data_IF_832302661262
#
_entry.id   IF_832302661262
#
_cell.length_a   1.000
_cell.length_b   1.000
_cell.length_c   1.000
_cell.angle_alpha   90.00
_cell.angle_beta   90.00
_cell.angle_gamma   90.00
#
_symmetry.space_group_name_H-M   'P 1'
#
loop_
_entity.id
_entity.type
_entity.pdbx_description
1 polymer ?
#
# COMPACT_ATOMS: atom_id res chain seq x y z
N UNK A 1 -2.24 22.80 -23.02
CA UNK A 1 -3.27 21.45 -22.04
C UNK A 1 -4.26 21.03 -22.79
N UNK A 2 -4.47 20.27 -24.36
CA UNK A 2 -5.77 20.62 -24.79
C UNK A 2 -6.66 19.19 -24.26
N UNK A 3 -8.00 19.64 -23.92
CA UNK A 3 -8.07 18.91 -22.94
C UNK A 3 -9.21 17.08 -23.21
N UNK A 4 -9.13 16.50 -22.84
CA UNK A 4 -9.79 15.08 -23.76
C UNK A 4 -11.36 15.14 -24.02
N UNK A 5 -11.88 16.21 -23.26
CA UNK A 5 -13.15 16.53 -24.21
C UNK A 5 -13.24 17.08 -25.14
N UNK A 6 -12.51 17.65 -25.79
CA UNK A 6 -12.32 18.06 -27.20
C UNK A 6 -12.17 16.95 -28.16
N UNK A 7 -11.45 16.32 -27.84
CA UNK A 7 -11.49 14.96 -28.50
C UNK A 7 -12.56 14.14 -28.58
N UNK A 8 -13.31 13.97 -27.38
CA UNK A 8 -14.57 13.03 -27.24
C UNK A 8 -15.49 13.74 -28.34
N UNK A 9 -15.32 15.12 -28.18
CA UNK A 9 -16.48 16.13 -28.68
C UNK A 9 -16.61 16.00 -30.31
N UNK A 10 -15.05 16.12 -30.62
CA UNK A 10 -14.65 15.72 -32.41
C UNK A 10 -15.43 14.52 -32.66
N UNK A 11 -14.89 13.27 -31.72
CA UNK A 11 -15.28 11.95 -32.50
C UNK A 11 -16.57 12.06 -32.50
N UNK A 12 -17.70 12.38 -32.27
CA UNK A 12 -18.73 12.33 -31.86
C UNK A 12 -19.68 13.27 -32.85
N UNK A 13 -18.52 14.49 -33.18
CA UNK A 13 -19.47 15.31 -34.46
C UNK A 13 -19.07 14.33 -35.91
N UNK A 14 -17.97 13.51 -35.44
CA UNK A 14 -17.47 12.86 -37.07
C UNK A 14 -18.66 11.54 -37.33
N UNK A 15 -19.34 10.94 -35.90
CA UNK A 15 -20.26 9.64 -36.08
C UNK A 15 -21.76 10.78 -36.74
N UNK A 16 -21.75 11.75 -35.94
CA UNK A 16 -23.40 12.33 -36.68
C UNK A 16 -23.03 12.78 -37.89
N UNK A 17 -22.01 13.20 -38.19
CA UNK A 17 -21.51 13.15 -39.94
C UNK A 17 -22.07 11.79 -40.64
N UNK A 18 -21.04 10.83 -40.35
CA UNK A 18 -21.21 9.64 -40.90
C UNK A 18 -22.28 9.31 -40.61
N UNK A 19 -23.73 9.35 -39.97
CA UNK A 19 -24.49 8.74 -40.38
C UNK A 19 -25.55 9.54 -40.68
N UNK A 20 -25.04 10.91 -40.93
CA UNK A 20 -26.06 11.84 -41.72
C UNK A 20 -26.18 11.74 -43.58
N UNK A 21 -24.38 11.01 -43.72
CA UNK A 21 -24.10 10.49 -44.86
C UNK A 21 -25.09 9.47 -45.46
N UNK A 22 -24.98 8.74 -44.27
CA UNK A 22 -25.77 7.14 -44.35
C UNK A 22 -27.24 7.37 -44.92
N UNK A 23 -28.12 8.29 -43.82
CA UNK A 23 -29.45 8.74 -43.90
C UNK A 23 -29.77 9.07 -45.11
N UNK A 24 -28.66 10.25 -45.71
CA UNK A 24 -28.98 10.55 -47.09
C UNK A 24 -29.11 9.48 -48.41
N UNK A 25 -28.01 9.00 -47.76
CA UNK A 25 -27.80 7.78 -49.41
C UNK A 25 -29.21 7.02 -49.34
N UNK A 26 -29.90 6.56 -48.17
CA UNK A 26 -30.85 5.53 -48.02
C UNK A 26 -31.84 6.31 -48.42
N UNK A 27 -32.23 7.78 -48.35
CA UNK A 27 -33.32 8.69 -49.02
C UNK A 27 -33.14 8.63 -50.23
N UNK A 28 -32.14 8.46 -51.14
CA UNK A 28 -31.77 8.62 -52.43
C UNK A 28 -31.87 7.12 -53.34
N UNK A 29 -31.87 6.17 -52.79
CA UNK A 29 -32.77 5.08 -53.10
C UNK A 29 -34.06 5.54 -53.73
N UNK A 30 -34.40 5.33 -55.03
CA UNK A 30 -36.03 5.48 -55.16
C UNK A 30 -36.66 4.18 -55.01
N UNK A 31 -37.39 4.00 -53.95
CA UNK A 31 -38.13 3.04 -53.82
C UNK A 31 -39.68 2.75 -54.57
N UNK A 32 -39.18 3.18 -56.26
CA UNK A 32 -40.17 2.57 -57.24
C UNK A 32 -39.28 2.88 -58.37
N UNK A 33 -38.88 1.28 -58.35
CA UNK A 33 -39.09 1.04 -59.71
C UNK A 33 -39.73 -0.27 -60.04
N UNK A 34 -41.02 0.13 -60.89
CA UNK A 34 -41.92 -0.72 -61.50
C UNK A 34 -41.44 -1.93 -61.84
N UNK A 35 -42.12 -2.95 -60.98
CA UNK A 35 -41.92 -4.40 -61.51
C UNK A 35 -42.72 -4.59 -63.04
N UNK A 36 -41.71 -4.86 -63.65
CA UNK A 36 -42.00 -5.64 -65.75
C UNK A 36 -42.55 -7.45 -65.16
N UNK A 37 -43.98 -7.17 -65.80
CA UNK A 37 -44.09 -8.39 -65.84
C UNK A 37 -43.72 -9.97 -65.96
N UNK A 38 -43.60 -11.00 -65.40
CA UNK A 38 -43.11 -12.58 -65.28
C UNK A 38 -43.54 -13.06 -66.89
N UNK A 39 -42.14 -12.95 -67.20
CA UNK A 39 -42.15 -13.99 -68.65
C UNK A 39 -40.46 -13.79 -68.77
N UNK A 40 -40.07 -15.02 -69.11
CA UNK A 40 -38.42 -15.54 -69.20
C UNK A 40 -37.34 -15.09 -68.26
N UNK A 41 -37.77 -15.67 -66.57
CA UNK A 41 -36.00 -15.97 -66.14
C UNK A 41 -35.42 -17.17 -66.61
N UNK A 42 -34.82 -16.85 -67.49
CA UNK A 42 -33.72 -18.51 -67.56
C UNK A 42 -33.20 -18.75 -66.16
N UNK A 43 -33.93 -19.79 -65.66
CA UNK A 43 -33.02 -20.78 -64.37
C UNK A 43 -31.76 -20.74 -64.73
N UNK A 44 -30.97 -19.59 -64.16
CA UNK A 44 -29.32 -19.21 -63.63
C UNK A 44 -29.03 -20.51 -62.72
N UNK A 45 -28.14 -21.84 -62.89
CA UNK A 45 -27.54 -22.47 -62.67
C UNK A 45 -28.52 -22.49 -60.98
N UNK A 46 -28.68 -23.51 -60.31
CA UNK A 46 -28.99 -23.51 -58.47
C UNK A 46 -27.62 -23.39 -58.07
N UNK A 47 -27.28 -21.99 -57.02
CA UNK A 47 -26.48 -22.05 -56.60
C UNK A 47 -26.72 -22.90 -55.69
N UNK A 48 -26.08 -24.12 -54.87
CA UNK A 48 -26.80 -24.76 -53.87
C UNK A 48 -26.49 -24.11 -52.72
N UNK A 49 -27.79 -23.59 -52.23
CA UNK A 49 -27.35 -22.51 -50.69
C UNK A 49 -27.05 -23.18 -49.83
N UNK A 50 -25.49 -22.76 -49.53
CA UNK A 50 -24.85 -23.83 -48.37
C UNK A 50 -25.80 -23.95 -47.02
N UNK A 51 -25.68 -25.21 -47.06
CA UNK A 51 -27.15 -25.52 -46.20
C UNK A 51 -26.47 -25.53 -44.68
N UNK A 52 -25.49 -25.13 -44.60
CA UNK A 52 -25.05 -24.98 -43.15
C UNK A 52 -25.13 -23.37 -42.70
N UNK A 53 -25.08 -22.71 -43.67
CA UNK A 53 -25.22 -21.36 -43.22
C UNK A 53 -27.13 -21.23 -43.06
N UNK A 54 -27.76 -22.00 -43.44
CA UNK A 54 -29.50 -21.80 -43.24
C UNK A 54 -29.36 -22.47 -41.57
N UNK A 55 -28.89 -23.90 -41.87
CA UNK A 55 -29.27 -24.45 -40.35
C UNK A 55 -28.25 -24.41 -38.63
N UNK A 56 -26.87 -24.09 -39.07
CA UNK A 56 -26.03 -23.43 -37.98
C UNK A 56 -25.41 -21.97 -37.88
N UNK A 57 -26.72 -21.57 -38.97
CA UNK A 57 -26.18 -20.01 -38.05
C UNK A 57 -26.34 -19.44 -36.91
N UNK A 58 -26.99 -19.76 -35.89
CA UNK A 58 -27.20 -19.31 -34.61
C UNK A 58 -26.95 -20.04 -33.33
N UNK A 59 -25.42 -21.04 -33.81
CA UNK A 59 -24.67 -21.42 -33.02
C UNK A 59 -23.65 -20.57 -32.99
N UNK A 60 -22.60 -21.15 -32.39
CA UNK A 60 -21.19 -20.93 -31.78
C UNK A 60 -20.05 -21.26 -32.98
N UNK A 61 -20.77 -21.17 -34.23
CA UNK A 61 -20.17 -22.05 -35.27
C UNK A 61 -19.76 -21.18 -36.55
N UNK A 62 -18.84 -21.03 -37.50
CA UNK A 62 -18.75 -20.06 -38.17
C UNK A 62 -18.34 -21.08 -39.64
N UNK A 63 -19.30 -20.72 -40.70
CA UNK A 63 -19.46 -21.96 -41.86
C UNK A 63 -18.16 -21.55 -42.78
N UNK A 64 -17.81 -20.78 -42.94
CA UNK A 64 -16.39 -20.54 -44.07
C UNK A 64 -15.08 -21.14 -42.95
N UNK A 65 -15.09 -21.15 -41.91
CA UNK A 65 -13.93 -22.12 -41.16
C UNK A 65 -14.09 -23.20 -40.58
N UNK A 66 -15.72 -23.22 -40.81
CA UNK A 66 -15.80 -25.01 -40.45
C UNK A 66 -15.72 -25.09 -38.71
N UNK A 67 -15.31 -24.10 -37.98
CA UNK A 67 -14.89 -24.18 -36.73
C UNK A 67 -16.03 -23.33 -35.84
N UNK A 68 -16.00 -23.40 -34.34
CA UNK A 68 -15.88 -22.25 -33.55
C UNK A 68 -15.66 -21.11 -33.65
N UNK A 69 -17.01 -20.11 -33.65
CA UNK A 69 -16.51 -18.64 -33.98
C UNK A 69 -16.06 -17.99 -32.71
N UNK A 70 -14.27 -18.10 -33.20
CA UNK A 70 -13.66 -17.18 -32.26
C UNK A 70 -14.30 -15.36 -32.13
N UNK A 71 -13.97 -14.85 -31.02
CA UNK A 71 -14.94 -13.83 -31.06
C UNK A 71 -13.95 -12.89 -31.62
N UNK A 72 -12.50 -12.83 -32.14
CA UNK A 72 -11.57 -11.95 -33.60
C UNK A 72 -11.77 -13.30 -34.94
N UNK A 73 -11.57 -12.32 -35.53
CA UNK A 73 -11.66 -12.62 -36.70
C UNK A 73 -10.14 -13.13 -37.49
N UNK A 74 -9.08 -12.17 -36.97
CA UNK A 74 -7.72 -12.21 -37.06
C UNK A 74 -6.97 -12.36 -35.43
N UNK A 75 -6.11 -13.03 -35.78
CA UNK A 75 -5.52 -13.42 -34.11
C UNK A 75 -4.88 -12.00 -33.50
N UNK A 76 -4.97 -11.74 -32.16
CA UNK A 76 -5.34 -10.66 -31.31
C UNK A 76 -3.27 -9.71 -31.48
N UNK A 77 -3.03 -10.91 -32.27
CA UNK A 77 -1.29 -10.47 -32.22
C UNK A 77 -1.23 -9.86 -33.95
N UNK A 78 -2.15 -9.85 -35.00
CA UNK A 78 -1.56 -9.19 -35.94
C UNK A 78 -2.64 -8.12 -35.81
N UNK A 79 -3.02 -7.36 -34.75
CA UNK A 79 -3.78 -6.22 -34.69
C UNK A 79 -2.50 -4.93 -35.05
N UNK A 80 -2.85 -3.81 -35.88
CA UNK A 80 -2.25 -2.59 -36.33
C UNK A 80 -0.90 -1.99 -36.19
N UNK A 81 0.06 -2.89 -36.62
CA UNK A 81 1.38 -2.20 -35.99
C UNK A 81 1.88 -1.54 -34.55
N UNK A 82 1.09 -1.57 -33.65
CA UNK A 82 1.10 -1.75 -32.61
C UNK A 82 1.84 -2.41 -31.53
N UNK A 83 3.00 -2.30 -31.23
CA UNK A 83 3.67 -3.08 -30.53
C UNK A 83 2.43 -3.57 -29.33
N UNK A 84 2.60 -5.20 -29.06
CA UNK A 84 1.93 -5.72 -27.62
C UNK A 84 2.66 -4.87 -26.25
N UNK A 85 1.56 -4.78 -25.34
CA UNK A 85 2.31 -4.91 -24.21
C UNK A 85 3.36 -5.53 -23.38
N UNK A 86 3.45 -7.02 -23.95
CA UNK A 86 4.04 -7.87 -23.65
C UNK A 86 5.75 -7.41 -24.45
N UNK A 87 5.53 -7.02 -25.63
CA UNK A 87 6.58 -6.81 -26.49
C UNK A 87 7.36 -5.57 -25.94
N UNK A 88 6.34 -3.95 -25.37
CA UNK A 88 6.87 -3.20 -25.01
C UNK A 88 7.50 -3.62 -23.08
N UNK A 89 6.87 -4.20 -22.56
CA UNK A 89 7.02 -4.81 -21.17
C UNK A 89 8.95 -5.50 -21.66
N UNK A 90 8.87 -6.35 -22.62
CA UNK A 90 10.19 -6.67 -22.69
C UNK A 90 11.27 -5.89 -23.20
N UNK A 91 10.85 -4.72 -23.82
CA UNK A 91 11.33 -3.43 -24.16
C UNK A 91 12.33 -2.83 -23.14
N UNK A 92 11.65 -2.90 -22.10
CA UNK A 92 11.93 -2.06 -21.21
C UNK A 92 12.77 -2.84 -19.90
N UNK A 93 12.15 -4.09 -19.65
CA UNK A 93 13.09 -5.24 -18.96
C UNK A 93 14.58 -4.89 -19.74
N UNK A 94 15.18 -5.06 -21.10
CA UNK A 94 15.98 -5.38 -21.70
C UNK A 94 17.04 -3.65 -21.31
N UNK A 95 15.93 -2.60 -21.24
CA UNK A 95 16.53 -0.99 -21.28
C UNK A 95 16.90 -0.99 -19.93
N UNK A 96 16.23 -1.61 -18.86
CA UNK A 96 16.43 -1.74 -17.48
C UNK A 96 17.63 -2.35 -17.15
N UNK A 97 18.09 -3.31 -17.45
CA UNK A 97 19.18 -4.72 -17.82
C UNK A 97 20.42 -3.64 -18.28
N UNK A 98 20.11 -3.45 -19.04
CA UNK A 98 21.25 -2.14 -19.63
C UNK A 98 22.06 -1.12 -18.54
N UNK A 99 20.70 -0.36 -18.22
CA UNK A 99 21.24 1.04 -17.09
C UNK A 99 21.93 0.48 -15.85
N UNK A 100 21.49 -1.13 -15.64
CA UNK A 100 21.66 -1.89 -14.22
C UNK A 100 22.96 -2.27 -14.46
N UNK A 101 23.48 -2.72 -15.62
CA UNK A 101 24.68 -3.07 -16.22
C UNK A 101 25.67 -2.18 -16.22
N UNK A 102 25.31 -1.12 -16.90
CA UNK A 102 26.11 0.43 -17.21
C UNK A 102 26.40 0.97 -15.45
N UNK A 103 25.67 1.08 -14.88
CA UNK A 103 25.62 1.49 -13.23
C UNK A 103 26.35 0.12 -12.20
N UNK A 104 26.12 -0.58 -12.44
CA UNK A 104 27.50 -1.83 -11.87
C UNK A 104 28.42 -1.70 -12.34
N UNK A 105 29.28 -1.28 -13.82
CA UNK A 105 30.56 -1.33 -14.47
C UNK A 105 31.21 0.26 -14.12
N UNK A 106 29.85 1.07 -13.81
CA UNK A 106 30.37 2.59 -13.34
C UNK A 106 31.12 2.13 -11.28
N UNK A 107 31.73 1.65 -11.14
CA UNK A 107 32.74 1.73 -9.96
C UNK A 107 32.50 3.07 -9.46
N UNK A 108 31.51 4.02 -9.03
CA UNK A 108 31.47 5.28 -8.84
C UNK A 108 30.44 4.88 -7.38
N UNK A 109 32.03 4.63 -6.07
CA UNK A 109 31.79 4.65 -5.41
C UNK A 109 30.61 5.46 -5.00
N UNK A 110 29.93 4.67 -3.91
CA UNK A 110 28.42 4.68 -3.07
C UNK A 110 27.92 6.10 -2.85
N UNK A 111 27.67 7.16 -3.14
CA UNK A 111 27.75 8.38 -3.39
C UNK A 111 26.75 8.67 -1.88
N UNK A 112 27.26 9.12 -0.87
CA UNK A 112 26.68 9.01 0.38
C UNK A 112 26.06 10.42 0.75
N UNK A 113 25.46 11.46 -0.53
CA UNK A 113 25.20 12.56 -0.17
C UNK A 113 23.93 12.26 -1.42
N UNK A 114 23.83 11.46 -2.28
CA UNK A 114 22.49 10.71 -3.59
C UNK A 114 21.80 9.48 -3.03
N UNK A 115 22.48 9.10 -1.38
CA UNK A 115 21.56 8.73 -0.71
C UNK A 115 21.13 9.44 -0.10
N UNK A 116 19.67 10.08 0.02
CA UNK A 116 18.60 11.11 0.89
C UNK A 116 18.76 10.24 2.51
N UNK A 117 19.17 10.97 3.62
CA UNK A 117 18.96 10.40 4.55
C UNK A 117 17.31 9.96 4.39
N UNK A 118 17.71 8.49 4.78
CA UNK A 118 16.02 8.29 4.93
C UNK A 118 15.13 8.39 6.31
N UNK A 119 14.39 8.92 5.76
CA UNK A 119 13.46 9.44 6.88
C UNK A 119 13.40 8.19 8.23
N UNK A 120 14.08 8.42 9.65
CA UNK A 120 13.47 7.53 10.31
C UNK A 120 12.32 6.20 10.36
N UNK A 121 12.50 5.51 9.76
CA UNK A 121 11.37 4.74 9.79
C UNK A 121 11.23 4.12 11.17
N UNK A 122 9.97 4.04 11.28
CA UNK A 122 9.68 3.04 13.37
C UNK A 122 10.85 2.01 12.97
N UNK A 123 11.37 1.44 12.08
CA UNK A 123 12.49 0.25 12.16
C UNK A 123 13.80 0.76 12.57
N UNK A 124 14.60 2.04 12.23
CA UNK A 124 15.31 2.47 13.07
C UNK A 124 15.38 2.97 14.30
N UNK A 125 14.09 3.19 14.61
CA UNK A 125 13.92 3.55 16.10
C UNK A 125 13.88 2.34 17.20
N UNK A 126 13.19 1.36 16.57
CA UNK A 126 13.08 -0.23 16.90
C UNK A 126 14.61 -0.92 16.73
N UNK A 127 15.47 -0.49 15.79
CA UNK A 127 16.91 -1.19 15.72
C UNK A 127 17.86 -0.68 16.77
N UNK A 128 17.56 1.01 16.87
CA UNK A 128 17.81 1.55 18.05
C UNK A 128 18.04 1.19 19.62
N UNK A 129 16.53 1.22 19.70
CA UNK A 129 15.98 0.66 21.19
C UNK A 129 16.19 -0.87 21.89
N UNK A 130 16.75 -1.50 20.25
CA UNK A 130 16.82 -2.84 20.49
C UNK A 130 18.42 -2.67 21.31
N UNK A 131 19.59 -2.08 20.38
CA UNK A 131 20.87 -1.36 21.21
C UNK A 131 21.20 -0.88 22.06
N UNK A 132 19.82 0.19 22.44
CA UNK A 132 19.99 0.56 23.26
C UNK A 132 19.46 0.48 25.11
N UNK A 133 18.99 -0.65 24.72
CA UNK A 133 18.38 -1.62 25.84
C UNK A 133 19.39 -2.30 26.58
N UNK A 134 20.18 -2.94 26.02
CA UNK A 134 21.61 -3.23 26.65
C UNK A 134 22.57 -2.64 26.76
N UNK A 135 22.44 -1.29 26.25
CA UNK A 135 23.60 -0.72 26.86
C UNK A 135 22.96 0.27 28.56
N UNK A 136 21.90 0.12 28.46
CA UNK A 136 21.29 0.79 29.22
C UNK A 136 21.05 -0.15 30.91
N UNK A 137 21.27 -1.10 30.87
CA UNK A 137 21.47 -2.14 32.07
C UNK A 137 22.92 -1.94 32.58
N UNK A 138 23.55 -1.77 31.43
CA UNK A 138 24.82 -1.63 31.95
C UNK A 138 25.24 -0.09 32.52
N UNK A 139 24.39 0.92 31.74
CA UNK A 139 24.24 2.23 32.29
C UNK A 139 24.08 2.50 33.85
N UNK A 140 22.72 2.08 34.12
CA UNK A 140 22.22 1.60 34.99
C UNK A 140 23.16 1.08 36.18
N UNK A 141 23.59 0.04 36.07
CA UNK A 141 24.69 -0.79 36.81
C UNK A 141 25.76 0.38 37.33
N UNK A 142 25.91 0.88 36.33
CA UNK A 142 27.49 1.68 36.31
C UNK A 142 26.67 2.89 37.25
N UNK A 143 25.99 3.43 36.98
CA UNK A 143 25.05 4.29 38.22
C UNK A 143 24.69 4.14 39.31
N UNK A 144 24.49 3.19 39.38
CA UNK A 144 24.22 2.37 40.97
C UNK A 144 25.88 2.08 41.43
N UNK A 145 26.86 2.07 40.69
CA UNK A 145 28.20 1.65 41.54
C UNK A 145 28.67 3.15 42.15
N UNK A 146 28.37 4.05 41.23
CA UNK A 146 28.77 5.47 40.97
C UNK A 146 28.13 6.15 42.64
N UNK A 147 27.03 5.88 42.54
CA UNK A 147 26.06 6.35 43.57
C UNK A 147 26.36 5.52 45.01
N UNK A 148 26.55 4.17 44.59
CA UNK A 148 26.96 3.39 46.21
C UNK A 148 28.83 4.12 46.42
N UNK A 149 29.74 4.52 45.09
CA UNK A 149 30.49 4.86 46.00
C UNK A 149 30.85 6.69 46.41
N UNK A 150 29.97 7.10 45.82
CA UNK A 150 29.91 8.19 46.30
C UNK A 150 28.63 8.91 47.72
N UNK A 151 28.34 7.57 47.96
CA UNK A 151 27.31 7.47 49.29
C UNK A 151 28.64 7.09 50.43
N UNK A 152 30.02 5.92 49.96
CA UNK A 152 30.67 5.24 51.09
C UNK A 152 31.48 6.52 51.37
N UNK A 153 31.56 7.24 50.00
CA UNK A 153 32.95 8.63 50.20
C UNK A 153 32.43 9.61 51.27
N UNK A 154 30.79 10.02 51.35
CA UNK A 154 30.31 10.61 52.00
C UNK A 154 30.66 10.17 53.48
N UNK A 155 30.33 9.18 53.88
CA UNK A 155 30.22 8.48 55.14
C UNK A 155 31.43 8.45 55.58
N UNK A 156 32.66 7.95 55.29
CA UNK A 156 34.14 8.12 55.57
C UNK A 156 34.46 9.40 55.68
N UNK A 157 33.77 10.40 54.70
CA UNK A 157 34.19 11.83 55.29
C UNK A 157 33.27 12.26 56.31
N UNK A 158 31.74 12.23 56.85
CA UNK A 158 31.34 11.82 57.78
C UNK A 158 31.64 11.50 59.53
N UNK A 159 32.14 10.14 59.00
CA UNK A 159 32.72 9.20 59.89
C UNK A 159 34.30 10.01 60.06
N UNK A 160 35.11 10.45 59.97
CA UNK A 160 36.44 11.53 59.52
C UNK A 160 36.36 12.74 60.21
N UNK A 161 35.35 13.70 59.92
CA UNK A 161 34.78 14.51 60.47
C UNK A 161 34.19 14.95 61.66
N UNK A 162 33.70 13.40 62.39
CA UNK A 162 32.68 13.11 63.17
C UNK A 162 33.32 12.44 64.09
N UNK A 163 34.88 12.45 64.58
CA UNK A 163 35.88 11.33 65.52
C UNK A 163 35.20 12.36 66.84
N UNK A 164 34.21 12.39 67.00
CA UNK A 164 34.04 12.51 68.44
C UNK A 164 32.75 12.12 68.88
N UNK A 165 32.87 11.35 69.82
CA UNK A 165 31.63 10.52 70.61
C UNK A 165 30.31 9.40 69.92
N UNK A 166 31.08 8.10 69.83
CA UNK A 166 29.77 7.04 70.32
C UNK A 166 28.92 6.29 69.25
N UNK A 167 29.96 4.99 69.32
CA UNK A 167 29.10 4.11 68.79
C UNK A 167 28.73 3.61 67.72
N UNK A 168 28.94 3.31 66.66
CA UNK A 168 28.57 2.87 65.06
C UNK A 168 28.26 1.61 64.55
N UNK A 169 27.04 0.69 65.98
CA UNK A 169 26.56 -0.59 65.25
C UNK A 169 25.18 -0.85 64.85
N UNK A 170 24.18 0.40 64.95
CA UNK A 170 22.90 0.41 65.07
C UNK A 170 22.48 1.06 64.29
N UNK A 171 22.73 2.21 63.20
CA UNK A 171 22.07 3.68 62.45
C UNK A 171 22.02 3.03 61.37
N UNK A 172 22.68 2.09 60.97
CA UNK A 172 22.16 2.15 59.02
C UNK A 172 21.42 0.73 58.90
N UNK A 173 21.13 0.32 59.56
CA UNK A 173 19.36 -0.87 58.75
C UNK A 173 18.21 0.05 59.70
N UNK A 174 18.25 0.78 60.63
CA UNK A 174 17.02 1.21 61.14
C UNK A 174 15.93 2.22 60.86
N UNK A 175 16.67 2.91 59.58
CA UNK A 175 15.99 3.97 59.00
C UNK A 175 14.78 4.10 57.94
N UNK A 176 14.81 3.10 57.03
CA UNK A 176 14.11 2.83 55.90
C UNK A 176 12.87 1.87 55.83
N UNK A 177 12.71 1.31 57.08
CA UNK A 177 11.58 0.27 57.13
C UNK A 177 10.44 0.87 57.87
N UNK A 178 10.92 1.84 58.70
CA UNK A 178 9.55 2.60 59.34
C UNK A 178 8.61 2.98 59.12
N UNK A 179 9.30 4.24 58.18
CA UNK A 179 8.57 5.09 57.57
C UNK A 179 8.09 5.01 56.37
N UNK A 180 8.08 4.13 55.55
CA UNK A 180 7.29 3.29 54.67
C UNK A 180 6.30 2.51 55.24
N UNK A 181 6.10 1.57 56.35
CA UNK A 181 4.86 1.14 57.04
C UNK A 181 4.20 2.42 57.90
N UNK A 182 4.44 3.57 58.13
CA UNK A 182 3.68 4.76 58.66
C UNK A 182 2.89 5.22 57.56
N UNK A 183 3.67 5.46 56.12
CA UNK A 183 2.97 6.08 55.06
C UNK A 183 1.75 5.13 54.68
N UNK A 184 2.16 3.98 54.96
CA UNK A 184 1.27 2.68 54.01
C UNK A 184 0.26 3.19 55.22
N UNK A 185 0.42 2.65 56.71
CA UNK A 185 -1.01 2.58 57.55
C UNK A 185 -1.69 4.25 57.87
N UNK A 186 -1.10 5.42 57.18
CA UNK A 186 -1.87 6.65 57.15
C UNK A 186 -2.30 6.60 55.90
N UNK A 187 -1.93 6.21 55.02
CA UNK A 187 -2.96 5.75 53.67
C UNK A 187 -4.28 4.87 54.07
N UNK A 188 -4.04 3.76 54.52
CA UNK A 188 -4.87 2.84 54.48
C UNK A 188 -6.03 3.38 56.12
N UNK A 189 -5.92 4.44 56.61
CA UNK A 189 -6.30 5.26 57.33
C UNK A 189 -7.48 6.47 56.45
N UNK A 190 -6.84 7.18 55.81
CA UNK A 190 -7.28 7.61 54.87
C UNK A 190 -8.17 7.15 54.08
N UNK A 191 -8.21 6.07 53.19
CA UNK A 191 -8.91 5.48 52.77
C UNK A 191 -10.51 4.63 53.27
N UNK A 192 -10.08 4.35 54.19
CA UNK A 192 -11.10 3.95 55.55
C UNK A 192 -12.15 5.32 55.31
N UNK A 193 -11.23 6.43 56.10
CA UNK A 193 -12.40 7.85 56.68
C UNK A 193 -13.00 8.20 55.28
N UNK A 194 -12.54 8.13 54.09
CA UNK A 194 -13.02 8.34 52.59
C UNK A 194 -14.13 7.34 52.00
N UNK A 195 -13.91 6.07 52.60
CA UNK A 195 -15.06 5.41 52.41
C UNK A 195 -16.39 5.26 52.96
N UNK A 196 -15.55 5.53 54.40
CA UNK A 196 -17.12 6.05 55.31
C UNK A 196 -17.62 7.55 54.86
N UNK A 197 -16.93 8.50 54.42
CA UNK A 197 -17.84 9.16 54.18
C UNK A 197 -18.25 9.20 52.80
N UNK A 198 -18.24 8.45 51.36
CA UNK A 198 -19.03 8.27 50.72
C UNK A 198 -20.06 7.58 50.94
N UNK A 199 -19.81 6.21 52.17
CA UNK A 199 -21.12 5.76 52.35
C UNK A 199 -22.15 6.39 53.28
N UNK A 200 -22.06 7.84 53.94
CA UNK A 200 -22.44 8.45 54.57
C UNK A 200 -23.09 9.88 53.96
N UNK A 201 -22.08 9.78 52.30
CA UNK A 201 -22.81 10.53 51.16
C UNK A 201 -23.73 9.91 50.72
N UNK A 202 -23.74 8.44 50.31
CA UNK A 202 -25.05 7.50 50.06
C UNK A 202 -26.25 7.56 50.65
N UNK A 203 -25.84 6.97 51.62
CA UNK A 203 -26.91 7.18 52.63
C UNK A 203 -28.45 8.57 53.08
N UNK A 204 -27.65 9.47 52.66
CA UNK A 204 -28.15 11.07 52.35
C UNK A 204 -28.94 11.77 51.48
N UNK A 205 -28.38 10.69 50.13
CA UNK A 205 -29.13 10.98 49.07
C UNK A 205 -30.19 10.34 49.03
#
# INVERSE_FOLDING_TARGET
MSTPHTKLSAASDDRKARLAKLKSLKRKQPEDEIAPPESDRQKSPAIEKDVSRIHLSGRNYDAETKGPKLGFEAPPTLGPDEQTLEDQAADLEAELRKKAAEEAEDDKGIDLFKLQPKKPNWDLKRELNKKLEVLNVRTDNAIAKLVRERLQSKQIESQKAGSGATDGEAVAASLEGGELEEIIRLREREEQEEERREREAIDVE
#
